data_IF_776158010562
#
_entry.id   IF_776158010562
#
_cell.length_a   1.000
_cell.length_b   1.000
_cell.length_c   1.000
_cell.angle_alpha   90.00
_cell.angle_beta   90.00
_cell.angle_gamma   90.00
#
_symmetry.space_group_name_H-M   'P 1'
#
loop_
_entity.id
_entity.type
_entity.pdbx_description
1 polymer ?
#
# COMPACT_ATOMS: atom_id res chain seq x y z
N UNK A 1 11.21 -34.47 3.23
CA UNK A 1 10.41 -32.99 3.22
C UNK A 1 11.70 -32.02 4.20
N UNK A 2 12.14 -30.68 3.57
CA UNK A 2 13.06 -29.96 3.50
C UNK A 2 12.38 -29.31 4.71
N UNK A 3 13.03 -30.05 5.75
CA UNK A 3 12.57 -29.04 7.31
C UNK A 3 12.83 -27.31 7.36
N UNK A 4 13.93 -27.27 6.78
CA UNK A 4 14.40 -25.51 6.37
C UNK A 4 13.01 -24.62 5.50
N UNK A 5 12.38 -25.55 4.77
CA UNK A 5 11.31 -24.82 4.49
C UNK A 5 10.11 -24.46 5.28
N UNK A 6 9.52 -25.74 6.22
CA UNK A 6 8.95 -25.27 7.00
C UNK A 6 9.39 -24.26 8.25
N UNK A 7 10.77 -24.10 8.55
CA UNK A 7 10.98 -23.35 9.59
C UNK A 7 11.40 -22.13 9.03
N UNK A 8 11.49 -21.80 7.81
CA UNK A 8 11.53 -20.55 7.37
C UNK A 8 9.96 -19.91 6.93
N UNK A 9 9.03 -20.62 7.22
CA UNK A 9 7.89 -20.33 7.20
C UNK A 9 7.09 -19.87 8.63
N UNK A 10 7.64 -20.96 9.63
CA UNK A 10 7.65 -20.20 11.46
C UNK A 10 7.95 -19.02 11.13
N UNK A 11 9.57 -18.78 10.62
CA UNK A 11 9.95 -17.19 10.91
C UNK A 11 9.35 -16.20 10.60
N UNK A 12 8.89 -16.93 9.23
CA UNK A 12 7.52 -15.44 8.29
C UNK A 12 6.70 -15.24 9.02
N UNK A 13 5.91 -16.24 9.61
CA UNK A 13 4.94 -15.97 10.45
C UNK A 13 5.12 -15.31 11.43
N UNK A 14 6.04 -15.55 12.17
CA UNK A 14 6.74 -14.41 13.93
C UNK A 14 6.72 -13.62 13.26
N UNK A 15 7.79 -13.02 11.87
CA UNK A 15 7.95 -11.76 11.76
C UNK A 15 6.37 -10.74 11.43
N UNK A 16 5.40 -11.59 10.57
CA UNK A 16 4.81 -10.60 10.19
C UNK A 16 3.77 -10.36 11.57
N UNK A 17 3.67 -11.63 12.66
CA UNK A 17 3.16 -11.01 14.17
C UNK A 17 3.48 -9.77 14.42
N UNK A 18 5.23 -9.85 14.49
CA UNK A 18 5.91 -8.84 15.07
C UNK A 18 5.28 -7.48 14.06
N UNK A 19 5.18 -7.18 13.08
CA UNK A 19 4.85 -6.30 12.01
C UNK A 19 3.55 -5.93 12.88
N UNK A 20 2.67 -6.49 12.66
CA UNK A 20 1.44 -6.26 13.04
C UNK A 20 1.39 -5.57 14.38
N UNK A 21 1.94 -6.28 15.64
CA UNK A 21 1.85 -5.75 16.63
C UNK A 21 2.43 -4.28 16.60
N UNK A 22 3.69 -3.88 15.93
CA UNK A 22 4.22 -3.08 15.58
C UNK A 22 2.83 -1.55 14.75
N UNK A 23 2.32 -2.09 14.13
CA UNK A 23 1.26 -1.12 13.59
C UNK A 23 0.58 -0.74 14.65
N UNK A 24 0.00 -1.56 14.76
CA UNK A 24 -1.03 -1.61 16.08
C UNK A 24 -0.48 -0.14 17.14
N UNK A 25 0.42 -0.23 17.67
CA UNK A 25 1.29 0.65 18.49
C UNK A 25 1.30 2.15 18.36
N UNK A 26 1.70 1.78 16.33
CA UNK A 26 1.99 3.13 15.89
C UNK A 26 0.83 3.55 15.56
N UNK A 27 -0.35 3.39 15.25
CA UNK A 27 -1.63 3.69 15.10
C UNK A 27 -2.22 4.31 16.52
N UNK A 28 -2.35 4.21 17.83
CA UNK A 28 -2.73 4.43 19.08
C UNK A 28 -1.90 5.78 18.77
N UNK A 29 -0.92 6.00 18.84
CA UNK A 29 0.81 7.33 18.58
C UNK A 29 -0.11 7.89 18.15
N UNK A 30 -0.40 7.72 16.17
CA UNK A 30 -0.52 8.48 15.23
C UNK A 30 -1.85 9.13 15.50
N UNK A 31 -2.65 8.74 16.12
CA UNK A 31 -3.95 9.63 16.70
C UNK A 31 -4.15 11.26 17.08
N UNK A 32 -2.87 11.16 18.28
CA UNK A 32 -2.28 12.03 19.37
C UNK A 32 -0.83 12.72 18.77
N UNK A 33 -0.08 12.40 17.16
CA UNK A 33 0.23 13.05 16.70
C UNK A 33 0.63 14.47 15.39
N UNK A 34 0.89 14.76 15.49
CA UNK A 34 1.27 16.02 14.40
C UNK A 34 1.13 15.41 12.99
N UNK A 35 0.97 16.54 12.37
CA UNK A 35 0.85 16.06 10.85
C UNK A 35 2.17 15.43 10.04
N UNK A 36 3.14 15.58 11.22
CA UNK A 36 4.60 15.01 10.25
C UNK A 36 4.69 13.87 10.76
N UNK A 37 4.32 13.14 12.03
CA UNK A 37 3.35 12.08 12.77
C UNK A 37 2.96 10.92 11.70
N UNK A 38 1.87 11.98 11.27
CA UNK A 38 1.04 11.13 9.90
C UNK A 38 1.29 10.99 9.06
N UNK A 39 1.93 11.72 8.28
CA UNK A 39 3.15 11.59 7.26
C UNK A 39 3.61 10.57 7.43
N UNK A 40 5.02 10.16 8.49
CA UNK A 40 5.94 9.28 8.29
C UNK A 40 4.99 8.13 8.59
N UNK A 41 4.42 7.71 9.48
CA UNK A 41 3.39 6.98 9.69
C UNK A 41 2.59 6.08 8.83
N UNK A 42 1.87 6.75 7.69
CA UNK A 42 1.11 6.74 6.76
C UNK A 42 2.30 5.75 5.64
N UNK A 43 3.53 6.45 5.72
CA UNK A 43 4.78 6.39 4.45
C UNK A 43 4.72 4.92 4.83
N UNK A 44 5.27 4.97 5.92
CA UNK A 44 5.37 3.09 6.57
C UNK A 44 4.39 2.36 6.47
N UNK A 45 3.21 2.60 6.52
CA UNK A 45 2.62 1.64 6.19
C UNK A 45 2.46 0.94 4.58
N UNK A 46 2.38 2.73 3.92
CA UNK A 46 2.83 1.73 2.78
C UNK A 46 3.95 1.31 2.10
N UNK A 47 4.79 1.17 2.46
CA UNK A 47 6.35 0.60 2.26
C UNK A 47 6.17 -0.91 3.19
N UNK A 48 5.59 -1.49 4.27
CA UNK A 48 5.06 -2.53 4.16
C UNK A 48 4.32 -2.90 3.58
N UNK A 49 3.10 -2.20 3.40
CA UNK A 49 1.67 -3.27 2.74
C UNK A 49 2.45 -3.28 1.03
N UNK A 50 3.32 -2.53 0.46
CA UNK A 50 4.20 -2.75 -1.05
C UNK A 50 4.64 -4.03 -0.63
N UNK A 51 5.51 -4.12 0.30
CA UNK A 51 6.26 -5.44 0.31
C UNK A 51 5.56 -6.61 0.74
N UNK A 52 4.79 -6.95 1.39
CA UNK A 52 3.45 -7.80 2.05
C UNK A 52 3.21 -8.77 0.80
N UNK A 53 2.29 -7.16 -0.01
CA UNK A 53 1.37 -7.62 -1.61
C UNK A 53 3.06 -8.57 -2.29
N UNK A 54 4.08 -7.91 -2.54
CA UNK A 54 5.05 -8.54 -3.26
C UNK A 54 5.33 -9.97 -2.96
N UNK A 55 5.48 -10.39 -1.26
CA UNK A 55 5.59 -11.16 -1.31
C UNK A 55 4.56 -12.70 -1.38
N UNK A 56 3.24 -12.05 -1.08
CA UNK A 56 1.94 -12.74 -1.47
C UNK A 56 2.04 -12.73 -3.15
N UNK A 57 2.15 -11.81 -4.28
CA UNK A 57 2.41 -11.99 -5.63
C UNK A 57 3.54 -13.61 -5.75
N UNK A 58 5.00 -13.25 -5.21
CA UNK A 58 5.98 -14.17 -5.35
C UNK A 58 5.25 -15.63 -4.68
N UNK A 59 4.60 -15.79 -3.64
CA UNK A 59 4.04 -16.94 -3.01
C UNK A 59 3.01 -17.42 -4.12
N UNK A 60 2.14 -16.78 -4.78
CA UNK A 60 1.28 -17.36 -5.48
C UNK A 60 1.88 -17.95 -6.90
N UNK A 61 3.35 -17.54 -7.13
CA UNK A 61 3.92 -18.28 -8.16
C UNK A 61 4.47 -19.16 -7.93
N UNK A 62 4.84 -19.79 -6.88
CA UNK A 62 5.82 -21.00 -6.41
C UNK A 62 4.61 -21.98 -6.80
N UNK A 63 5.91 -23.13 -7.32
CA UNK A 63 5.12 -24.41 -7.65
C UNK A 63 4.50 -25.28 -6.45
N UNK A 64 4.86 -25.24 -5.58
CA UNK A 64 4.28 -25.92 -4.50
C UNK A 64 2.73 -25.11 -4.04
N UNK A 65 2.75 -24.15 -4.12
CA UNK A 65 0.89 -23.39 -4.10
C UNK A 65 0.29 -23.69 -4.50
N UNK A 66 1.13 -23.43 -5.91
CA UNK A 66 0.26 -24.03 -6.99
C UNK A 66 -0.55 -24.96 -7.20
N UNK A 67 0.16 -26.33 -6.77
CA UNK A 67 -0.02 -27.53 -7.00
C UNK A 67 -0.88 -28.23 -6.01
N UNK A 68 -1.08 -27.39 -4.46
CA UNK A 68 -1.73 -28.18 -3.75
C UNK A 68 -2.53 -27.31 -2.89
N UNK A 69 -2.70 -25.97 -3.17
CA UNK A 69 -3.97 -24.87 -2.46
C UNK A 69 -4.95 -24.91 -2.88
N UNK A 70 -6.10 -25.59 -2.68
CA UNK A 70 -7.72 -25.85 -2.63
C UNK A 70 -7.83 -24.18 -3.68
N UNK A 71 -9.09 -24.71 -4.63
CA UNK A 71 -9.97 -23.49 -5.26
C UNK A 71 -10.59 -22.74 -4.03
N UNK A 72 -10.78 -22.83 -3.05
CA UNK A 72 -11.44 -22.33 -1.81
C UNK A 72 -10.50 -21.59 -0.89
N UNK A 73 -9.77 -21.58 -0.84
CA UNK A 73 -8.30 -21.24 -0.19
C UNK A 73 -8.05 -20.33 -1.11
N UNK A 74 -7.68 -20.29 -2.15
CA UNK A 74 -7.59 -19.13 -3.32
C UNK A 74 -8.34 -18.26 -3.20
N UNK A 75 -9.91 -18.55 -3.47
CA UNK A 75 -11.07 -17.68 -3.24
C UNK A 75 -11.00 -16.65 -2.22
N UNK A 76 -10.53 -17.21 -0.89
CA UNK A 76 -10.36 -16.69 0.44
C UNK A 76 -9.41 -15.51 0.30
N UNK A 77 -7.83 -15.73 -0.60
CA UNK A 77 -7.23 -15.19 -0.49
C UNK A 77 -7.51 -13.78 -1.65
N UNK A 78 -8.24 -14.27 -2.64
CA UNK A 78 -9.06 -13.18 -3.67
C UNK A 78 -9.76 -12.60 -3.43
N UNK A 79 -11.12 -12.59 -2.24
CA UNK A 79 -11.58 -12.06 -1.49
C UNK A 79 -11.43 -10.69 -0.75
N UNK A 80 -10.02 -11.06 -0.06
CA UNK A 80 -9.76 -10.12 0.78
C UNK A 80 -8.95 -8.89 -0.17
N UNK A 81 -7.96 -9.46 -1.04
CA UNK A 81 -7.22 -8.91 -1.66
C UNK A 81 -7.61 -8.05 -2.81
N UNK A 82 -9.08 -8.24 -3.53
CA UNK A 82 -9.73 -7.15 -3.96
C UNK A 82 -10.57 -5.93 -2.93
N UNK A 83 -10.85 -6.52 -2.27
CA UNK A 83 -11.39 -5.66 -0.58
C UNK A 83 -10.37 -4.37 -0.47
N UNK A 84 -8.87 -4.64 -0.49
CA UNK A 84 -7.89 -4.13 -0.26
C UNK A 84 -7.29 -3.36 -0.87
N UNK A 85 -7.70 -3.95 -2.76
CA UNK A 85 -8.00 -3.21 -3.66
C UNK A 85 -8.70 -2.34 -4.04
N UNK A 86 -9.89 -2.35 -3.75
CA UNK A 86 -10.66 -1.77 -3.80
C UNK A 86 -11.04 -0.16 -3.34
N UNK A 87 -10.73 -0.69 -1.65
CA UNK A 87 -10.44 0.48 -0.45
C UNK A 87 -9.24 1.12 -0.95
N UNK A 88 -8.28 0.84 -1.51
CA UNK A 88 -6.82 1.55 -2.25
C UNK A 88 -7.40 2.11 -3.02
N UNK A 89 -7.98 2.44 -4.04
CA UNK A 89 -8.09 2.74 -5.47
C UNK A 89 -9.45 4.11 -4.62
N UNK A 90 -10.29 4.09 -4.26
CA UNK A 90 -11.69 4.41 -3.60
C UNK A 90 -10.98 5.66 -2.66
N UNK A 91 -9.24 5.40 -2.01
CA UNK A 91 -8.77 6.74 -1.34
C UNK A 91 -8.34 7.20 -2.53
N UNK A 92 -7.52 6.85 -3.14
CA UNK A 92 -6.36 7.23 -4.36
C UNK A 92 -7.66 8.10 -5.20
N UNK A 93 -8.89 7.98 -5.39
CA UNK A 93 -9.75 8.73 -6.55
C UNK A 93 -10.11 9.76 -5.41
N UNK A 94 -10.50 9.66 -4.15
CA UNK A 94 -10.84 10.61 -3.18
C UNK A 94 -9.93 11.60 -3.00
N UNK A 95 -9.25 11.10 -2.47
CA UNK A 95 -8.15 12.43 -2.18
C UNK A 95 -7.28 13.03 -3.61
N UNK A 96 -6.61 12.26 -4.68
CA UNK A 96 -6.48 12.99 -5.25
C UNK A 96 -7.42 13.85 -6.32
N UNK A 97 -8.38 13.39 -6.21
CA UNK A 97 -9.25 14.54 -6.66
C UNK A 97 -9.83 15.93 -5.89
N UNK A 98 -9.40 15.87 -4.19
CA UNK A 98 -9.64 17.00 -3.05
C UNK A 98 -8.55 17.55 -3.63
N UNK A 99 -7.48 17.17 -3.63
CA UNK A 99 -6.33 17.69 -3.99
C UNK A 99 -5.99 18.90 -5.24
N UNK A 100 -6.76 18.28 -6.51
CA UNK A 100 -7.21 18.52 -7.53
C UNK A 100 -7.72 19.74 -7.73
N UNK A 101 -9.03 19.83 -6.51
CA UNK A 101 -10.06 21.17 -6.16
C UNK A 101 -9.60 21.81 -5.26
N UNK A 102 -8.67 21.73 -4.31
CA UNK A 102 -7.61 22.71 -3.37
C UNK A 102 -6.84 23.60 -4.00
N UNK A 103 -6.28 23.08 -5.19
CA UNK A 103 -5.08 23.35 -5.67
C UNK A 103 -6.00 24.20 -6.55
N UNK A 104 -6.84 24.00 -8.04
CA UNK A 104 -7.56 25.08 -8.37
C UNK A 104 -8.24 25.93 -7.76
N UNK A 105 -8.69 25.79 -6.39
CA UNK A 105 -8.94 27.17 -5.60
C UNK A 105 -7.68 27.95 -5.36
N UNK A 106 -7.06 27.53 -4.98
CA UNK A 106 -5.83 27.87 -4.63
C UNK A 106 -5.01 29.18 -5.86
N UNK A 107 -5.16 28.90 -6.70
CA UNK A 107 -4.80 29.34 -8.16
C UNK A 107 -6.01 30.54 -8.82
N UNK A 108 -7.31 30.06 -8.00
CA UNK A 108 -8.43 31.06 -8.66
C UNK A 108 -8.11 31.75 -7.42
N UNK A 109 -7.58 31.93 -6.19
CA UNK A 109 -7.32 32.54 -5.12
C UNK A 109 -6.21 33.52 -5.23
N UNK A 110 -5.16 33.21 -6.01
CA UNK A 110 -3.95 34.10 -5.91
C UNK A 110 -3.06 33.10 -5.17
N UNK A 111 -3.39 32.39 -4.28
CA UNK A 111 -2.96 32.35 -3.55
C UNK A 111 -1.70 31.16 -3.79
N UNK A 112 -1.86 30.42 -4.70
CA UNK A 112 -0.73 29.14 -5.31
C UNK A 112 1.22 29.15 -5.25
N UNK A 113 1.36 28.74 -4.51
CA UNK A 113 3.00 29.57 -4.80
C UNK A 113 3.83 28.76 -5.77
N UNK A 114 4.29 30.20 -6.56
CA UNK A 114 4.85 29.68 -8.04
C UNK A 114 5.90 28.51 -7.88
N UNK A 115 6.65 28.37 -6.96
CA UNK A 115 7.96 27.11 -7.04
C UNK A 115 7.18 25.61 -6.68
N UNK A 116 5.86 25.55 -6.15
CA UNK A 116 4.90 24.51 -6.41
C UNK A 116 4.09 24.10 -7.54
N UNK A 117 4.42 25.30 -8.45
CA UNK A 117 3.49 24.81 -9.78
C UNK A 117 4.75 24.25 -10.58
N UNK A 118 5.86 24.63 -10.68
CA UNK A 118 7.27 24.23 -12.07
C UNK A 118 8.48 23.41 -11.02
N UNK A 119 8.15 22.98 -10.17
CA UNK A 119 8.59 21.03 -9.15
C UNK A 119 7.89 20.56 -10.12
N UNK A 120 6.27 20.07 -10.46
CA UNK A 120 5.45 19.00 -11.11
C UNK A 120 6.26 18.44 -12.56
N UNK A 121 6.65 19.72 -13.30
CA UNK A 121 7.01 19.14 -14.73
C UNK A 121 7.95 18.37 -15.33
N UNK A 122 8.46 18.01 -13.93
CA UNK A 122 9.91 17.40 -14.60
C UNK A 122 10.14 16.03 -14.39
N UNK A 123 9.85 15.30 -12.83
CA UNK A 123 10.20 13.89 -12.17
C UNK A 123 9.34 13.03 -11.52
N UNK A 124 8.13 13.67 -11.48
CA UNK A 124 6.99 12.60 -11.14
C UNK A 124 6.27 12.06 -12.08
N UNK A 125 6.16 12.12 -13.41
CA UNK A 125 5.16 11.40 -14.06
C UNK A 125 4.87 10.13 -14.24
N UNK A 126 5.93 9.31 -13.79
CA UNK A 126 6.77 8.11 -14.22
C UNK A 126 5.81 7.26 -12.71
N UNK A 127 5.46 7.65 -11.49
CA UNK A 127 4.73 7.13 -10.74
C UNK A 127 3.57 7.15 -10.56
N UNK A 128 2.51 8.33 -10.84
CA UNK A 128 1.49 8.41 -11.05
C UNK A 128 0.66 8.37 -12.15
N UNK A 129 1.17 7.51 -13.27
CA UNK A 129 0.38 6.99 -14.35
C UNK A 129 -0.60 6.04 -14.21
N UNK A 130 -2.10 6.11 -14.01
CA UNK A 130 -2.80 4.82 -13.62
C UNK A 130 -2.17 3.55 -14.66
N UNK A 131 -1.48 2.32 -13.47
CA UNK A 131 -1.29 1.39 -14.11
C UNK A 131 -2.45 1.14 -15.19
N UNK A 132 -1.85 0.67 -16.56
CA UNK A 132 -2.95 0.28 -17.64
C UNK A 132 -3.20 -0.99 -17.29
N UNK A 133 -4.35 -1.47 -17.10
CA UNK A 133 -4.91 -2.74 -16.99
C UNK A 133 -4.48 -3.36 -18.39
N UNK A 134 -3.21 -4.56 -17.81
CA UNK A 134 -3.21 -5.84 -18.69
C UNK A 134 -3.95 -6.77 -18.20
N UNK A 135 -4.94 -6.97 -18.47
CA UNK A 135 -6.13 -8.13 -18.37
C UNK A 135 -5.63 -9.46 -19.60
#
# INVERSE_FOLDING_TARGET
MDYTFLRNLDEWVKSQRRILETFKNVEKRVESGDRLDLIVATRAAFQHMMRTIKAFDNWLQDPVIIAHLSKEQLLEVWKTMVEVLEKLLEIDIKHTSEVREMLEKLARDGKLNPLVATTRTGEEETGRRPPTLAI
#
